data_IF_116848990422
#
_entry.id   IF_116848990422
#
_cell.length_a   1.000
_cell.length_b   1.000
_cell.length_c   1.000
_cell.angle_alpha   90.00
_cell.angle_beta   90.00
_cell.angle_gamma   90.00
#
_symmetry.space_group_name_H-M   'P 1'
#
loop_
_entity.id
_entity.type
_entity.pdbx_description
1 polymer ?
#
# COMPACT_ATOMS: atom_id res chain seq x y z
N UNK A 1 -3.17 0.54 -18.06
CA UNK A 1 -3.28 -0.54 -17.17
C UNK A 1 -3.26 -0.09 -15.78
N UNK A 2 -3.35 -0.83 -14.97
CA UNK A 2 -3.42 -0.84 -13.15
C UNK A 2 -2.44 -0.23 -12.57
N UNK A 3 -1.29 0.22 -13.31
CA UNK A 3 -0.33 1.52 -12.49
C UNK A 3 -0.95 2.42 -12.72
N UNK A 4 -1.49 3.16 -13.83
CA UNK A 4 -1.80 4.84 -14.10
C UNK A 4 -3.08 4.53 -13.22
N UNK A 5 -3.62 4.06 -13.15
CA UNK A 5 -4.67 4.47 -12.09
C UNK A 5 -4.71 4.69 -10.83
N UNK A 6 -3.73 4.44 -10.39
CA UNK A 6 -3.19 4.16 -8.76
C UNK A 6 -2.24 5.23 -8.62
N UNK A 7 -1.42 6.13 -10.03
CA UNK A 7 -0.74 7.46 -9.55
C UNK A 7 -1.18 8.51 -8.80
N UNK A 8 -2.49 9.03 -8.94
CA UNK A 8 -2.83 9.99 -8.14
C UNK A 8 -3.00 9.71 -6.70
N UNK A 9 -3.38 8.73 -6.64
CA UNK A 9 -3.55 8.19 -5.00
C UNK A 9 -2.31 8.14 -4.24
N UNK A 10 -1.37 7.39 -5.12
CA UNK A 10 0.12 7.08 -4.66
C UNK A 10 0.72 8.92 -4.56
N UNK A 11 0.65 9.54 -5.66
CA UNK A 11 1.03 11.12 -5.15
C UNK A 11 0.48 11.90 -4.32
N UNK A 12 -0.89 11.69 -4.07
CA UNK A 12 -1.53 12.43 -3.30
C UNK A 12 -0.91 11.81 -1.68
N UNK A 13 -1.09 10.78 -1.21
CA UNK A 13 -0.42 9.82 -0.24
C UNK A 13 1.21 10.57 0.19
N UNK A 14 1.94 10.19 -0.93
CA UNK A 14 3.47 10.40 -0.10
C UNK A 14 3.50 12.37 -0.68
N UNK A 15 2.94 13.02 -1.73
CA UNK A 15 4.02 14.20 -1.63
C UNK A 15 2.87 15.23 -1.64
N UNK A 16 1.53 14.89 -1.06
CA UNK A 16 -0.15 15.54 -0.49
C UNK A 16 0.45 16.17 0.87
N UNK A 17 -0.08 17.50 0.82
CA UNK A 17 -0.16 18.02 2.41
C UNK A 17 -1.54 18.62 2.55
N UNK A 18 -2.02 18.50 4.06
CA UNK A 18 -3.02 19.00 4.35
C UNK A 18 -2.71 20.04 5.50
N UNK A 19 -3.78 21.16 5.78
CA UNK A 19 -3.42 22.08 6.47
C UNK A 19 -4.17 21.60 7.74
N UNK A 20 -3.53 22.23 8.73
CA UNK A 20 -4.19 21.65 9.98
C UNK A 20 -4.53 22.98 10.55
N UNK A 21 -5.54 23.37 10.80
CA UNK A 21 -6.38 24.72 10.80
C UNK A 21 -6.06 25.04 12.49
N UNK A 22 -5.75 23.72 13.29
CA UNK A 22 -4.83 24.61 14.98
C UNK A 22 -3.39 24.87 14.69
N UNK A 23 -2.92 23.79 14.17
CA UNK A 23 -1.50 24.36 14.31
C UNK A 23 -0.83 25.43 12.92
N UNK A 24 -1.92 25.64 12.95
CA UNK A 24 -1.65 26.85 11.15
C UNK A 24 -0.60 26.52 10.49
N UNK A 25 -0.41 24.74 10.50
CA UNK A 25 0.46 24.54 9.54
C UNK A 25 0.04 23.51 8.13
N UNK A 26 0.93 23.30 7.49
CA UNK A 26 0.91 22.37 6.28
C UNK A 26 1.60 21.09 6.94
N UNK A 27 0.69 20.00 7.25
CA UNK A 27 0.95 18.77 7.23
C UNK A 27 1.34 17.57 6.21
N UNK A 28 2.43 16.57 6.26
CA UNK A 28 2.33 16.16 5.22
C UNK A 28 1.24 14.79 5.46
N UNK A 29 0.65 14.23 4.60
CA UNK A 29 -0.44 13.04 4.48
C UNK A 29 0.16 12.07 4.96
N UNK A 30 1.73 11.52 4.77
CA UNK A 30 2.17 10.23 5.14
C UNK A 30 2.89 10.92 6.04
N UNK A 31 3.31 10.57 7.26
CA UNK A 31 4.59 10.05 7.66
C UNK A 31 5.37 9.60 7.38
N UNK A 32 7.00 9.38 6.94
CA UNK A 32 8.06 8.78 6.16
C UNK A 32 9.15 9.48 6.47
N UNK A 33 10.22 8.90 6.68
CA UNK A 33 11.38 9.22 6.33
C UNK A 33 12.20 7.76 5.46
N UNK A 34 13.04 8.17 4.22
CA UNK A 34 13.08 7.20 2.99
C UNK A 34 14.66 7.07 3.39
N UNK A 35 15.11 7.98 4.35
CA UNK A 35 16.90 7.29 5.45
C UNK A 35 16.46 6.57 6.29
N UNK A 36 14.97 6.30 6.89
CA UNK A 36 15.02 4.75 8.00
C UNK A 36 13.81 4.61 7.43
N UNK A 37 14.18 3.67 6.27
CA UNK A 37 12.73 2.64 5.72
C UNK A 37 11.80 1.75 6.59
N UNK A 38 12.48 1.45 7.70
CA UNK A 38 12.30 0.45 8.99
C UNK A 38 12.05 1.14 10.10
N UNK A 39 11.84 2.39 10.06
CA UNK A 39 11.11 2.99 11.02
C UNK A 39 10.03 2.93 11.81
N UNK A 40 9.91 2.52 13.10
CA UNK A 40 9.09 1.92 14.27
C UNK A 40 7.02 2.77 13.59
N UNK A 41 7.31 4.17 14.11
CA UNK A 41 6.55 4.80 14.13
C UNK A 41 5.93 5.46 12.33
N UNK A 42 6.55 5.21 11.68
CA UNK A 42 5.82 5.39 10.22
C UNK A 42 4.71 5.21 9.91
N UNK A 43 3.88 5.83 9.11
CA UNK A 43 2.84 5.16 8.47
C UNK A 43 2.94 4.12 7.68
N UNK A 44 1.94 3.25 7.25
CA UNK A 44 2.00 2.19 6.50
C UNK A 44 0.90 2.12 5.23
N UNK A 45 1.80 1.81 3.88
CA UNK A 45 1.22 1.83 2.67
C UNK A 45 1.50 0.36 2.20
N UNK A 46 0.00 -0.53 2.12
CA UNK A 46 -0.05 -2.10 1.53
C UNK A 46 -0.76 -1.72 -0.02
N UNK A 47 0.00 -1.60 -1.01
CA UNK A 47 -0.51 -1.79 -2.35
C UNK A 47 -1.53 -3.18 -2.26
N UNK A 48 -2.29 -3.36 -2.13
CA UNK A 48 -3.35 -4.72 -1.99
C UNK A 48 -3.07 -5.17 -3.44
N UNK A 49 -3.14 -3.95 -4.50
CA UNK A 49 -3.26 -4.81 -5.42
C UNK A 49 -1.88 -4.78 -6.34
N UNK A 50 -1.18 -5.65 -6.18
CA UNK A 50 -0.08 -5.98 -6.50
C UNK A 50 0.26 -5.82 -7.40
N UNK A 51 0.19 -6.05 -8.60
CA UNK A 51 0.26 -5.88 -10.06
C UNK A 51 0.54 -4.46 -10.36
N UNK A 52 0.41 -3.13 -9.55
CA UNK A 52 0.20 -1.82 -9.83
C UNK A 52 1.69 -1.73 -9.06
N UNK A 53 2.35 -2.69 -8.99
CA UNK A 53 4.20 -2.32 -8.72
C UNK A 53 4.93 -0.90 -9.41
N UNK A 54 4.70 -0.99 -10.64
CA UNK A 54 5.69 -0.07 -11.12
C UNK A 54 5.33 1.65 -10.45
N UNK A 55 3.89 1.63 -10.62
CA UNK A 55 3.49 2.82 -10.09
C UNK A 55 4.60 2.90 -8.58
N UNK A 56 4.05 2.12 -7.76
CA UNK A 56 4.60 2.23 -6.03
C UNK A 56 6.08 1.75 -6.39
N UNK A 57 6.82 1.45 -7.40
CA UNK A 57 8.27 1.45 -7.25
C UNK A 57 8.67 2.96 -7.80
N UNK A 58 8.25 3.89 -8.56
CA UNK A 58 8.10 4.99 -9.38
C UNK A 58 8.08 6.36 -7.97
N UNK A 59 6.85 6.09 -7.49
CA UNK A 59 6.72 6.91 -6.44
C UNK A 59 7.80 6.68 -5.23
N UNK A 60 8.33 5.40 -4.68
CA UNK A 60 8.91 5.07 -4.02
C UNK A 60 10.75 5.86 -4.45
N UNK A 61 11.04 5.93 -5.56
CA UNK A 61 11.93 6.35 -5.86
C UNK A 61 12.32 7.89 -5.81
N UNK A 62 11.22 8.09 -6.12
CA UNK A 62 10.37 9.86 -6.29
C UNK A 62 11.03 10.34 -4.65
N UNK A 63 10.45 9.83 -3.66
CA UNK A 63 10.28 9.94 -2.76
C UNK A 63 11.43 9.18 -2.14
N UNK A 64 12.82 9.26 -2.76
CA UNK A 64 14.06 8.80 -2.42
C UNK A 64 14.32 7.50 -1.57
N UNK A 65 13.83 6.52 -1.38
CA UNK A 65 13.90 5.46 -0.98
C UNK A 65 15.11 4.43 -1.77
N UNK A 66 15.05 4.76 -2.73
CA UNK A 66 16.07 4.49 -3.84
C UNK A 66 16.05 5.42 -4.62
N UNK A 67 17.60 5.00 -5.63
CA UNK A 67 17.57 5.96 -6.91
C UNK A 67 16.81 5.25 -8.06
N UNK A 68 16.47 6.47 -9.07
CA UNK A 68 15.67 6.17 -10.01
C UNK A 68 16.68 4.91 -11.20
N UNK A 69 18.12 5.29 -10.94
CA UNK A 69 18.53 4.05 -11.76
C UNK A 69 18.41 2.66 -11.37
N UNK A 70 17.76 2.40 -10.32
CA UNK A 70 17.43 1.11 -9.61
C UNK A 70 16.08 0.78 -10.84
N UNK A 71 15.45 1.58 -11.05
CA UNK A 71 13.80 1.56 -11.78
C UNK A 71 14.17 0.48 -13.02
N UNK A 72 15.59 0.80 -13.65
CA UNK A 72 15.94 0.23 -15.23
C UNK A 72 16.06 -1.45 -14.91
N UNK A 73 16.08 -1.72 -13.87
CA UNK A 73 16.36 -3.02 -13.52
C UNK A 73 14.88 -3.74 -12.84
N UNK A 74 13.81 -2.96 -13.33
CA UNK A 74 13.02 -3.55 -13.01
C UNK A 74 12.48 -4.96 -13.71
N UNK A 75 12.14 -6.10 -12.60
CA UNK A 75 11.96 -7.35 -13.28
C UNK A 75 13.32 -8.25 -13.70
N UNK A 76 14.34 -7.70 -13.67
CA UNK A 76 15.90 -8.54 -14.16
C UNK A 76 16.05 -9.17 -12.76
N UNK A 77 16.97 -10.25 -12.92
CA UNK A 77 17.67 -11.27 -11.88
C UNK A 77 18.05 -10.71 -11.08
N UNK A 78 18.06 -10.57 -9.72
CA UNK A 78 18.87 -10.35 -8.37
C UNK A 78 18.28 -8.76 -8.17
N UNK A 79 17.13 -7.82 -8.94
CA UNK A 79 16.38 -6.66 -9.28
C UNK A 79 16.19 -6.72 -7.46
N UNK A 80 15.79 -5.60 -6.84
CA UNK A 80 15.48 -5.36 -5.66
C UNK A 80 13.59 -5.24 -6.24
N UNK A 81 13.56 -5.20 -7.18
CA UNK A 81 12.01 -4.55 -8.00
C UNK A 81 11.30 -5.59 -8.70
N UNK A 82 10.83 -6.53 -8.11
CA UNK A 82 9.95 -7.60 -8.83
C UNK A 82 8.53 -7.09 -9.00
N UNK A 83 7.97 -8.38 -9.77
CA UNK A 83 6.80 -8.06 -10.52
C UNK A 83 5.76 -8.12 -9.46
N UNK A 84 6.03 -7.88 -8.44
CA UNK A 84 4.87 -7.51 -7.34
C UNK A 84 5.90 -6.84 -5.86
N UNK A 85 5.43 -6.13 -5.36
CA UNK A 85 5.76 -5.22 -4.39
C UNK A 85 5.99 -6.50 -3.41
N UNK A 86 7.76 -7.04 -2.97
CA UNK A 86 8.11 -7.68 -2.18
C UNK A 86 8.87 -6.64 -0.79
N UNK A 87 8.14 -7.35 0.45
CA UNK A 87 8.86 -6.49 1.92
C UNK A 87 10.21 -6.27 2.29
N UNK A 88 10.61 -4.99 2.01
CA UNK A 88 11.66 -5.03 2.72
C UNK A 88 12.14 -5.25 3.98
N UNK A 89 13.65 -6.17 4.27
CA UNK A 89 13.56 -6.73 5.35
C UNK A 89 15.48 -6.86 5.73
N UNK A 90 15.78 -6.28 6.72
CA UNK A 90 17.37 -7.01 6.93
C UNK A 90 17.60 -7.84 7.94
N UNK A 91 17.53 -9.04 6.89
CA UNK A 91 18.13 -10.34 7.41
C UNK A 91 19.35 -10.63 7.56
N UNK A 92 19.82 -11.52 8.64
CA UNK A 92 20.75 -12.43 9.38
C UNK A 92 21.24 -13.62 8.22
N UNK A 93 22.45 -13.74 7.10
CA UNK A 93 22.37 -15.07 6.41
C UNK A 93 24.09 -14.70 6.75
N UNK A 94 24.32 -16.14 6.80
CA UNK A 94 25.74 -16.55 7.20
C UNK A 94 26.56 -15.31 8.24
N UNK A 95 26.58 -15.08 8.94
CA UNK A 95 26.63 -13.75 9.65
C UNK A 95 27.17 -12.56 9.40
N UNK A 96 26.42 -12.38 7.88
CA UNK A 96 26.18 -10.95 7.73
C UNK A 96 24.81 -10.42 7.44
N UNK A 97 24.39 -8.93 8.24
CA UNK A 97 23.57 -8.54 7.68
C UNK A 97 23.30 -8.37 5.73
N UNK A 98 22.44 -8.69 5.09
CA UNK A 98 21.66 -8.76 3.92
C UNK A 98 20.18 -8.54 3.51
N UNK A 99 20.29 -7.33 3.30
CA UNK A 99 18.91 -6.21 2.76
C UNK A 99 18.10 -7.36 1.82
N UNK A 100 16.85 -7.33 1.57
CA UNK A 100 16.08 -7.86 0.72
C UNK A 100 14.43 -6.99 0.21
N UNK A 101 14.09 -7.63 -0.40
CA UNK A 101 12.72 -6.79 -0.76
C UNK A 101 12.91 -5.26 -1.20
N UNK A 102 12.06 -4.17 -1.55
CA UNK A 102 12.22 -3.31 -1.74
C UNK A 102 11.92 -2.35 -0.89
N UNK A 103 13.05 -1.42 -0.63
CA UNK A 103 13.04 -0.24 0.65
C UNK A 103 11.62 0.28 0.06
N UNK A 104 11.41 1.08 1.69
CA UNK A 104 9.61 1.48 1.71
C UNK A 104 8.40 0.48 1.20
N UNK A 105 8.30 -0.94 1.19
CA UNK A 105 7.48 -1.72 0.74
C UNK A 105 7.31 -2.55 2.54
N UNK A 106 5.87 -2.07 2.92
CA UNK A 106 5.71 -2.76 3.59
C UNK A 106 5.03 -3.99 3.90
N UNK A 107 4.78 -4.92 3.05
CA UNK A 107 4.33 -6.13 2.86
C UNK A 107 4.25 -6.62 1.29
N UNK A 108 4.39 -7.54 1.08
CA UNK A 108 4.58 -8.37 0.26
C UNK A 108 3.22 -9.04 -0.35
N UNK A 109 2.77 -8.50 -1.86
CA UNK A 109 1.67 -8.27 -2.20
C UNK A 109 1.44 -9.03 -3.83
N UNK A 110 0.85 -9.42 -3.65
CA UNK A 110 0.14 -10.09 -5.40
C UNK A 110 -1.05 -11.11 -5.31
N UNK A 111 -1.29 -11.53 -3.73
CA UNK A 111 -2.60 -12.18 -3.81
C UNK A 111 -3.42 -11.27 -3.21
N UNK A 112 -4.35 -11.26 -4.30
CA UNK A 112 -5.66 -10.15 -4.55
C UNK A 112 -6.43 -10.67 -3.08
N UNK A 113 -7.24 -9.51 -2.50
CA UNK A 113 -7.90 -9.78 -1.36
C UNK A 113 -7.21 -9.66 0.10
N UNK A 114 -5.71 -9.71 0.10
CA UNK A 114 -5.05 -9.85 1.65
C UNK A 114 -4.94 -8.51 1.93
N UNK A 115 -4.77 -7.96 1.06
CA UNK A 115 -4.02 -5.89 1.76
C UNK A 115 -4.60 -5.18 3.08
N UNK A 116 -6.28 -5.88 2.85
CA UNK A 116 -6.99 -5.37 3.56
C UNK A 116 -6.68 -6.17 5.10
N UNK A 117 -7.00 -7.18 4.77
CA UNK A 117 -6.33 -8.21 6.51
C UNK A 117 -5.45 -8.05 6.60
N UNK A 118 -4.28 -7.16 5.99
CA UNK A 118 -2.75 -7.16 6.71
C UNK A 118 -2.47 -5.35 7.15
N UNK A 119 -3.38 -4.69 6.38
CA UNK A 119 -3.51 -3.03 7.00
C UNK A 119 -4.53 -3.26 8.39
N UNK A 120 -5.19 -4.54 8.53
CA UNK A 120 -6.15 -4.65 10.14
C UNK A 120 -5.38 -5.33 11.02
N UNK A 121 -4.34 -5.98 10.60
CA UNK A 121 -3.17 -6.28 11.27
C UNK A 121 -2.55 -5.22 12.02
N UNK A 122 -1.83 -4.26 10.81
CA UNK A 122 -0.44 -3.94 11.29
C UNK A 122 -1.52 -1.62 12.33
N UNK A 123 -2.78 -1.50 11.83
CA UNK A 123 -3.50 -0.92 12.34
C UNK A 123 -3.61 -1.22 13.73
N UNK A 124 -4.58 -2.38 13.80
CA UNK A 124 -4.63 -3.11 15.21
C UNK A 124 -3.37 -3.19 15.96
N UNK A 125 -1.94 -3.38 15.59
CA UNK A 125 -0.86 -3.78 16.39
C UNK A 125 -0.60 -2.00 16.66
N UNK A 126 -0.68 -0.84 15.96
CA UNK A 126 -0.52 0.74 16.36
C UNK A 126 -1.42 1.20 17.02
N UNK A 127 -2.49 0.50 17.37
CA UNK A 127 -3.69 0.75 18.48
C UNK A 127 -2.92 0.20 19.62
N UNK A 128 -3.02 -0.86 19.94
CA UNK A 128 -2.80 -2.05 21.14
C UNK A 128 -1.35 -1.56 21.84
N UNK A 129 -0.11 -1.21 20.93
CA UNK A 129 0.91 -0.86 21.53
C UNK A 129 1.62 0.81 21.29
N UNK A 130 0.33 1.95 21.19
CA UNK A 130 0.19 3.08 21.44
C UNK A 130 1.57 3.49 20.40
N UNK A 131 1.56 2.98 19.27
CA UNK A 131 2.28 3.60 18.01
C UNK A 131 2.31 4.70 17.12
N UNK A 132 0.84 5.43 17.51
CA UNK A 132 0.60 6.28 16.93
C UNK A 132 0.80 6.52 15.06
N UNK A 133 0.80 5.65 14.40
CA UNK A 133 1.20 5.40 12.87
C UNK A 133 -0.68 5.37 12.24
N UNK A 134 -0.42 5.77 10.79
CA UNK A 134 -1.78 5.46 10.54
C UNK A 134 -1.70 4.19 9.47
N UNK A 135 -2.53 3.88 8.75
CA UNK A 135 -2.57 2.70 7.67
C UNK A 135 -3.39 2.87 6.62
N UNK A 136 -2.54 2.99 5.27
CA UNK A 136 -3.23 2.86 3.90
C UNK A 136 -3.26 2.13 3.08
N UNK A 137 -4.22 1.75 2.95
CA UNK A 137 -4.75 0.43 1.79
C UNK A 137 -5.40 0.43 0.63
N UNK A 138 -4.39 -0.04 -0.61
CA UNK A 138 -4.53 0.85 -1.69
C UNK A 138 -5.27 -0.48 -2.39
N UNK A 139 -6.40 -0.55 -3.05
CA UNK A 139 -7.25 -2.08 -3.11
C UNK A 139 -8.14 -1.35 -4.77
N UNK A 140 -7.74 -2.87 -5.67
CA UNK A 140 -8.34 -2.44 -6.95
C UNK A 140 -10.25 -2.82 -6.78
N UNK A 141 -11.01 -2.03 -7.50
CA UNK A 141 -12.17 -2.60 -8.04
C UNK A 141 -12.43 -3.96 -8.12
N UNK A 142 -11.55 -4.71 -8.91
CA UNK A 142 -11.97 -6.10 -9.44
C UNK A 142 -11.75 -6.95 -8.30
N UNK A 143 -10.79 -6.53 -7.03
CA UNK A 143 -10.12 -6.99 -6.14
C UNK A 143 -11.40 -7.34 -5.20
N UNK A 144 -12.21 -6.29 -5.03
CA UNK A 144 -13.37 -6.89 -4.60
C UNK A 144 -14.25 -8.06 -4.55
N UNK A 145 -14.04 -8.82 -5.70
CA UNK A 145 -14.68 -9.93 -6.28
C UNK A 145 -13.97 -11.24 -5.05
N UNK A 146 -13.02 -10.66 -4.15
CA UNK A 146 -12.09 -11.69 -3.16
C UNK A 146 -13.03 -11.53 -2.24
N UNK A 147 -13.92 -12.85 -1.93
CA UNK A 147 -14.31 -12.84 -0.08
C UNK A 147 -13.38 -12.00 1.35
N UNK A 148 -12.40 -12.41 0.83
CA UNK A 148 -11.49 -11.94 2.24
C UNK A 148 -11.38 -10.14 2.37
N UNK A 149 -11.62 -9.81 1.09
CA UNK A 149 -11.73 -8.10 1.21
C UNK A 149 -13.07 -7.83 2.09
N UNK A 150 -14.12 -8.71 1.55
CA UNK A 150 -15.55 -8.44 2.49
C UNK A 150 -14.92 -8.71 3.94
N UNK A 151 -14.37 -9.81 4.36
CA UNK A 151 -14.21 -10.00 6.09
C UNK A 151 -13.22 -8.93 6.38
N UNK A 152 -12.55 -8.44 5.91
CA UNK A 152 -11.68 -7.08 5.88
C UNK A 152 -12.29 -5.86 6.43
N UNK A 153 -13.49 -5.59 5.28
CA UNK A 153 -14.54 -4.99 5.78
C UNK A 153 -15.55 -5.00 6.73
N UNK A 154 -15.96 -6.13 7.58
CA UNK A 154 -16.75 -6.82 8.58
C UNK A 154 -15.35 -6.39 9.55
N UNK A 155 -13.97 -6.68 9.23
CA UNK A 155 -13.35 -6.21 11.00
C UNK A 155 -12.55 -5.25 11.34
N UNK A 156 -12.54 -4.45 10.61
CA UNK A 156 -12.13 -2.54 10.41
C UNK A 156 -13.01 -2.20 11.33
N UNK A 157 -14.29 -1.84 11.23
CA UNK A 157 -15.34 -1.17 12.09
C UNK A 157 -15.45 -1.73 13.69
N UNK A 158 -15.57 -3.15 13.83
CA UNK A 158 -15.54 -3.80 14.71
C UNK A 158 -14.69 -3.78 15.51
N UNK A 159 -13.18 -3.54 15.50
CA UNK A 159 -11.92 -3.35 15.86
C UNK A 159 -11.82 -1.34 16.13
N UNK A 160 -13.07 -0.73 15.96
CA UNK A 160 -12.74 0.54 15.39
C UNK A 160 -11.50 1.17 15.40
N UNK A 161 -10.76 0.67 14.08
CA UNK A 161 -9.41 0.97 13.84
C UNK A 161 -10.02 2.46 12.65
N UNK A 162 -9.92 3.41 13.39
CA UNK A 162 -9.76 4.71 13.25
C UNK A 162 -8.39 4.89 12.58
N UNK A 163 -7.42 4.50 12.96
CA UNK A 163 -6.09 4.45 11.97
C UNK A 163 -5.85 3.98 11.22
N UNK A 164 -6.80 3.40 9.89
CA UNK A 164 -6.62 2.92 8.95
C UNK A 164 -7.59 3.32 7.82
N UNK A 165 -6.85 3.22 6.51
CA UNK A 165 -7.93 4.04 5.80
C UNK A 165 -7.98 3.07 4.07
N UNK A 166 -9.29 2.42 3.68
CA UNK A 166 -8.77 1.94 2.32
C UNK A 166 -9.58 3.10 1.30
N UNK A 167 -8.13 2.79 0.20
CA UNK A 167 -8.31 3.62 -0.60
C UNK A 167 -9.38 2.41 -1.96
N UNK A 168 -9.91 2.95 -2.59
CA UNK A 168 -10.26 2.05 -3.85
C UNK A 168 -10.21 2.51 -4.86
N UNK A 169 -9.12 2.27 -5.94
CA UNK A 169 -9.28 2.31 -7.48
C UNK A 169 -10.26 1.64 -7.90
N UNK A 170 -11.17 2.62 -7.87
CA UNK A 170 -12.60 1.85 -8.70
C UNK A 170 -12.20 2.61 -10.20
N UNK A 171 -11.87 1.94 -11.14
CA UNK A 171 -11.40 2.28 -12.55
C UNK A 171 -11.94 1.31 -13.61
N UNK A 172 -12.98 0.30 -13.27
CA UNK A 172 -14.03 -0.50 -13.85
C UNK A 172 -13.39 -1.28 -14.94
N UNK A 173 -11.69 -1.57 -14.27
CA UNK A 173 -11.15 -2.52 -15.26
C UNK A 173 -10.61 -4.13 -14.39
N UNK A 174 -10.71 -4.97 -15.27
CA UNK A 174 -10.11 -5.79 -14.35
C UNK A 174 -9.21 -6.73 -15.36
N UNK A 175 -8.39 -7.89 -15.20
CA UNK A 175 -7.52 -8.37 -16.07
C UNK A 175 -8.29 -9.14 -17.31
N UNK A 176 -9.10 -9.34 -17.45
CA UNK A 176 -9.74 -10.17 -18.68
C UNK A 176 -11.21 -8.75 -19.36
N UNK A 177 -11.19 -7.89 -18.25
CA UNK A 177 -11.90 -6.68 -19.05
C UNK A 177 -12.88 -5.63 -18.12
N UNK A 178 -14.08 -5.31 -18.70
CA UNK A 178 -14.67 -4.52 -17.62
C UNK A 178 -15.31 -5.27 -16.07
N UNK A 179 -15.07 -4.91 -15.28
CA UNK A 179 -15.58 -5.59 -13.94
C UNK A 179 -17.16 -5.85 -14.13
N UNK A 180 -17.74 -4.78 -14.48
CA UNK A 180 -19.30 -4.97 -14.66
C UNK A 180 -19.80 -6.28 -15.65
N UNK A 181 -18.76 -6.47 -16.79
CA UNK A 181 -19.00 -7.37 -17.30
C UNK A 181 -18.75 -8.62 -16.76
N UNK A 182 -17.66 -8.73 -16.31
CA UNK A 182 -17.05 -10.19 -15.39
C UNK A 182 -17.99 -10.79 -14.28
N UNK A 183 -18.11 -10.00 -13.66
CA UNK A 183 -18.75 -10.14 -11.85
C UNK A 183 -19.02 -8.74 -11.11
N UNK A 184 -20.28 -8.55 -11.88
CA UNK A 184 -20.64 -6.62 -11.43
C UNK A 184 -20.76 -6.78 -9.57
N UNK A 185 -19.90 -5.79 -9.03
CA UNK A 185 -20.20 -5.50 -7.78
C UNK A 185 -21.26 -4.60 -7.29
N UNK A 186 -21.89 -3.56 -8.54
CA UNK A 186 -22.78 -3.52 -8.29
C UNK A 186 -24.44 -4.00 -7.12
N UNK A 187 -25.04 -2.88 -6.37
CA UNK A 187 -24.23 -0.86 -6.36
C UNK A 187 -23.11 -1.38 -5.23
N UNK A 188 -22.14 -1.14 -5.61
CA UNK A 188 -20.97 -1.02 -4.65
C UNK A 188 -21.06 0.16 -3.75
N UNK A 189 -21.20 1.11 -4.09
CA UNK A 189 -21.37 2.26 -2.62
C UNK A 189 -22.41 1.55 -1.65
N UNK A 190 -23.15 1.03 -1.74
CA UNK A 190 -24.42 0.89 -1.07
C UNK A 190 -24.12 -0.27 -0.33
N UNK A 191 -22.94 -1.11 -0.43
CA UNK A 191 -22.73 -2.50 -0.15
C UNK A 191 -21.43 -2.27 1.11
N UNK A 192 -20.62 -1.11 1.17
CA UNK A 192 -19.75 -0.55 2.06
C UNK A 192 -20.21 0.34 2.87
#
# INVERSE_FOLDING_TARGET
GGSLSVTDILTALYFGRIFDPQKQTWDNILHYDPQEPLWPERDRVVLSKGHAAPALYSTLAEAGFFSEEVLKIYKKIDSPLEGHPAMYQVIRKNGRFVERGTKGVDFSTGSLGHGLSVGTGFALYSKIYEKGFNVFVILGDGEFQEGMVWEGCMSVPNKRLDNLCAIIDKNGLQCDGKTDLINSLEPFDQKL
#
